data_IF_144677600373
#
_entry.id   IF_144677600373
#
_cell.length_a   1.000
_cell.length_b   1.000
_cell.length_c   1.000
_cell.angle_alpha   90.00
_cell.angle_beta   90.00
_cell.angle_gamma   90.00
#
_symmetry.space_group_name_H-M   'P 1'
#
loop_
_entity.id
_entity.type
_entity.pdbx_description
1 polymer ?
#
# COMPACT_ATOMS: atom_id res chain seq x y z
N UNK A 1 -23.37 0.11 -15.39
CA UNK A 1 -22.79 0.03 -16.17
C UNK A 1 -21.81 -1.33 -15.31
N UNK A 2 -21.13 -1.22 -14.76
CA UNK A 2 -20.28 -2.49 -14.15
C UNK A 2 -21.29 -3.32 -13.65
N UNK A 3 -22.18 -3.18 -12.84
CA UNK A 3 -23.06 -4.03 -12.42
C UNK A 3 -24.27 -4.71 -13.14
N UNK A 4 -24.60 -4.27 -14.64
CA UNK A 4 -25.24 -5.03 -15.59
C UNK A 4 -24.97 -6.30 -15.76
N UNK A 5 -26.09 -7.53 -15.42
CA UNK A 5 -25.76 -8.44 -15.64
C UNK A 5 -25.85 -8.97 -17.26
N UNK A 6 -26.70 -7.71 -18.07
CA UNK A 6 -26.14 -8.06 -19.78
C UNK A 6 -25.08 -7.61 -19.87
N UNK A 7 -24.29 -6.61 -19.27
CA UNK A 7 -23.38 -6.19 -20.11
C UNK A 7 -21.54 -7.03 -19.91
N UNK A 8 -21.87 -7.46 -21.33
CA UNK A 8 -20.96 -8.68 -21.02
C UNK A 8 -19.07 -8.25 -21.52
N UNK A 9 -19.18 -7.07 -21.48
CA UNK A 9 -17.60 -6.34 -21.76
C UNK A 9 -16.94 -6.27 -20.74
N UNK A 10 -15.89 -6.36 -20.60
CA UNK A 10 -14.63 -6.11 -18.79
C UNK A 10 -14.94 -4.93 -18.90
N UNK A 11 -14.94 -4.24 -17.92
CA UNK A 11 -14.51 -2.50 -18.20
C UNK A 11 -13.19 -2.30 -17.09
N UNK A 12 -12.28 -1.05 -18.06
CA UNK A 12 -11.00 -0.75 -17.69
C UNK A 12 -11.31 0.56 -17.05
N UNK A 13 -11.13 0.83 -16.21
CA UNK A 13 -11.33 1.97 -15.36
C UNK A 13 -9.70 2.68 -14.66
N UNK A 14 -9.19 3.86 -15.11
CA UNK A 14 -8.32 4.60 -14.45
C UNK A 14 -9.58 5.87 -13.69
N UNK A 15 -8.72 5.91 -12.31
CA UNK A 15 -9.35 6.62 -11.09
C UNK A 15 -8.06 7.58 -10.91
N UNK A 16 -7.91 8.78 -10.77
CA UNK A 16 -6.98 9.39 -10.52
C UNK A 16 -7.59 11.18 -9.47
N UNK A 17 -6.52 10.83 -8.71
CA UNK A 17 -7.46 12.12 -7.61
C UNK A 17 -6.27 12.52 -6.54
N UNK A 18 -6.21 13.41 -6.00
CA UNK A 18 -5.16 14.36 -5.02
C UNK A 18 -5.11 13.34 -3.77
N UNK A 19 -4.54 13.77 -3.21
CA UNK A 19 -4.57 13.29 -1.68
C UNK A 19 -5.41 13.97 -1.20
N UNK A 20 -6.66 13.10 -0.56
CA UNK A 20 -7.62 13.54 0.38
C UNK A 20 -8.91 14.06 -0.91
N UNK A 21 -8.99 13.27 -1.96
CA UNK A 21 -10.01 13.72 -2.47
C UNK A 21 -11.07 12.52 -2.52
N UNK A 22 -11.15 11.48 -1.17
CA UNK A 22 -12.28 10.59 -0.68
C UNK A 22 -12.14 9.43 -1.78
N UNK A 23 -10.76 9.02 -2.81
CA UNK A 23 -10.42 7.98 -3.19
C UNK A 23 -10.87 6.46 -2.45
N UNK A 24 -10.15 6.22 -1.49
CA UNK A 24 -10.76 4.95 -0.54
C UNK A 24 -12.05 5.39 0.11
N UNK A 25 -12.78 6.29 0.45
CA UNK A 25 -14.28 6.20 0.40
C UNK A 25 -14.91 5.39 -0.56
N UNK A 26 -15.03 6.11 -1.75
CA UNK A 26 -15.44 5.89 -2.64
C UNK A 26 -15.46 4.37 -3.24
N UNK A 27 -14.00 3.62 -2.95
CA UNK A 27 -13.78 2.14 -2.90
C UNK A 27 -14.96 1.09 -2.17
N UNK A 28 -14.93 1.82 -0.64
CA UNK A 28 -15.79 1.41 0.18
C UNK A 28 -17.01 1.44 -0.30
N UNK A 29 -17.99 2.55 -0.85
CA UNK A 29 -19.01 2.37 -1.25
C UNK A 29 -19.25 1.61 -2.68
N UNK A 30 -18.25 1.62 -3.07
CA UNK A 30 -18.87 0.31 -4.82
C UNK A 30 -18.39 -1.32 -3.87
N UNK A 31 -17.62 -1.12 -2.81
CA UNK A 31 -17.66 -2.35 -2.61
C UNK A 31 -18.80 -2.86 -1.53
N UNK A 32 -19.43 -2.03 -1.11
CA UNK A 32 -20.51 -2.23 -0.07
C UNK A 32 -21.81 -2.62 -1.29
N UNK A 33 -21.46 -1.58 -2.54
CA UNK A 33 -23.07 -2.00 -3.49
C UNK A 33 -22.79 -3.28 -4.53
N UNK A 34 -21.50 -3.51 -4.14
CA UNK A 34 -21.11 -5.05 -5.27
C UNK A 34 -21.76 -5.76 -4.42
N UNK A 35 -21.04 -5.79 -2.94
CA UNK A 35 -21.72 -6.75 -2.36
C UNK A 35 -23.39 -7.03 -2.62
N UNK A 36 -23.91 -5.99 -2.42
CA UNK A 36 -25.20 -6.06 -2.12
C UNK A 36 -26.10 -6.77 -3.35
N UNK A 37 -25.36 -6.65 -4.50
CA UNK A 37 -25.62 -6.41 -5.84
C UNK A 37 -25.03 -8.14 -6.17
N UNK A 38 -24.05 -8.39 -5.87
CA UNK A 38 -23.20 -9.71 -6.65
C UNK A 38 -22.72 -10.88 -5.92
N UNK A 39 -23.57 -10.67 -4.22
CA UNK A 39 -22.71 -11.26 -3.15
C UNK A 39 -21.46 -10.80 -2.98
N UNK A 40 -21.17 -12.23 -1.28
CA UNK A 40 -19.69 -11.89 -1.47
C UNK A 40 -18.27 -12.42 -2.08
N UNK A 41 -17.54 -11.87 -2.28
CA UNK A 41 -15.98 -11.94 -3.59
C UNK A 41 -16.58 -11.26 -4.89
N UNK A 42 -17.85 -11.15 -4.91
CA UNK A 42 -18.09 -10.13 -6.00
C UNK A 42 -17.16 -8.74 -6.56
N UNK A 43 -16.74 -8.56 -5.77
CA UNK A 43 -15.38 -7.47 -5.88
C UNK A 43 -13.98 -7.79 -4.76
N UNK A 44 -13.64 -7.76 -5.22
CA UNK A 44 -12.02 -7.96 -5.01
C UNK A 44 -11.10 -6.75 -4.85
N UNK A 45 -10.47 -6.42 -3.35
CA UNK A 45 -9.58 -5.08 -3.30
C UNK A 45 -8.05 -5.16 -3.23
N UNK A 46 -7.39 -5.00 -3.76
CA UNK A 46 -5.61 -5.00 -3.76
C UNK A 46 -5.10 -3.77 -3.41
N UNK A 47 -4.06 -3.65 -2.79
CA UNK A 47 -3.18 -2.47 -3.12
C UNK A 47 -1.61 -2.90 -2.88
N UNK A 48 -0.60 -2.36 -3.13
CA UNK A 48 1.17 -2.86 -3.26
C UNK A 48 1.46 -2.75 -1.59
N UNK A 49 1.25 -1.97 -0.81
CA UNK A 49 1.38 -2.08 0.71
C UNK A 49 0.69 -2.76 1.32
N UNK A 50 1.11 -3.08 2.20
CA UNK A 50 0.18 -3.37 3.44
C UNK A 50 -0.82 -2.46 4.38
N UNK A 51 -0.08 -1.22 4.40
CA UNK A 51 -1.35 -0.16 5.11
C UNK A 51 -1.99 0.26 4.42
N UNK A 52 -2.18 0.15 2.99
CA UNK A 52 -2.69 0.59 1.98
C UNK A 52 -3.83 -0.76 1.55
N UNK A 53 -3.59 -1.43 1.75
CA UNK A 53 -4.53 -2.87 1.67
C UNK A 53 -5.34 -2.93 2.66
N UNK A 54 -5.11 -2.59 3.40
CA UNK A 54 -5.86 -2.42 5.35
C UNK A 54 -6.72 -1.61 5.15
N UNK A 55 -6.13 -0.05 4.68
CA UNK A 55 -7.33 1.50 4.37
C UNK A 55 -8.69 0.29 3.41
N UNK A 56 -8.58 -0.01 2.53
CA UNK A 56 -9.60 -0.42 1.73
C UNK A 56 -9.91 -1.69 2.32
N UNK A 57 -9.50 -2.25 3.32
CA UNK A 57 -10.01 -4.05 3.65
C UNK A 57 -9.85 -4.87 2.44
N UNK A 58 -8.74 -4.30 1.79
CA UNK A 58 -8.27 -5.88 0.70
C UNK A 58 -7.16 -6.37 1.36
N UNK A 59 -6.35 -6.78 0.15
CA UNK A 59 -4.84 -7.72 0.53
C UNK A 59 -3.92 -7.19 -0.23
N UNK A 60 -2.45 -7.77 0.12
CA UNK A 60 -1.49 -6.55 -0.46
C UNK A 60 -1.63 -7.56 -2.17
N UNK A 61 -1.20 -7.10 -3.40
CA UNK A 61 -0.75 -7.50 -4.69
C UNK A 61 -0.06 -8.57 -4.25
N UNK A 62 1.19 -8.78 -3.60
CA UNK A 62 1.94 -10.04 -3.84
C UNK A 62 0.89 -11.14 -3.18
N UNK A 63 0.17 -10.73 -1.40
CA UNK A 63 -0.52 -11.80 -1.22
C UNK A 63 -1.75 -12.23 -1.91
N UNK A 64 -2.69 -11.27 -2.65
CA UNK A 64 -3.93 -11.70 -3.47
C UNK A 64 -3.15 -12.57 -4.29
N UNK A 65 -2.66 -12.29 -4.87
CA UNK A 65 -2.23 -13.00 -6.20
C UNK A 65 -0.59 -14.07 -6.10
N UNK A 66 -0.90 -14.40 -4.77
CA UNK A 66 0.53 -15.37 -4.88
C UNK A 66 1.73 -14.86 -5.46
N UNK A 67 2.16 -13.68 -5.10
CA UNK A 67 3.25 -13.56 -6.54
C UNK A 67 4.84 -13.34 -5.76
N UNK A 68 5.82 -13.71 -6.67
CA UNK A 68 7.25 -13.85 -5.67
C UNK A 68 7.60 -12.65 -5.16
N UNK A 69 8.05 -12.34 -4.38
CA UNK A 69 8.95 -11.07 -4.36
C UNK A 69 10.11 -11.47 -5.00
N UNK A 70 10.23 -10.88 -6.12
CA UNK A 70 11.08 -11.22 -7.31
C UNK A 70 12.08 -10.48 -7.10
N UNK A 71 13.37 -11.28 -7.18
CA UNK A 71 14.86 -10.43 -7.83
C UNK A 71 14.95 -9.62 -8.61
N UNK A 72 15.83 -8.84 -8.89
CA UNK A 72 16.08 -8.09 -10.03
C UNK A 72 16.46 -8.88 -11.12
N UNK A 73 17.03 -10.41 -10.72
CA UNK A 73 17.38 -11.54 -11.80
C UNK A 73 16.34 -12.37 -12.57
N UNK A 74 15.04 -12.35 -11.76
CA UNK A 74 13.81 -13.07 -11.89
C UNK A 74 13.10 -12.73 -13.28
N UNK A 75 12.98 -13.51 -14.59
CA UNK A 75 12.68 -12.53 -15.32
C UNK A 75 11.17 -13.03 -16.01
N UNK A 76 11.13 -14.36 -15.37
CA UNK A 76 9.71 -15.01 -15.97
C UNK A 76 8.92 -15.14 -14.76
N UNK A 77 7.59 -14.51 -14.38
CA UNK A 77 6.99 -14.95 -13.47
C UNK A 77 6.47 -16.53 -13.80
N UNK A 78 7.04 -17.65 -12.13
CA UNK A 78 6.80 -19.46 -12.51
C UNK A 78 5.30 -19.29 -12.23
N UNK A 79 4.83 -20.71 -13.05
CA UNK A 79 3.90 -20.65 -12.84
C UNK A 79 2.73 -21.45 -11.38
N UNK A 80 1.17 -21.00 -11.27
CA UNK A 80 0.95 -21.77 -10.20
C UNK A 80 0.92 -23.01 -10.07
N UNK A 81 1.57 -23.59 -8.95
CA UNK A 81 1.47 -25.21 -8.50
C UNK A 81 -0.06 -25.33 -8.47
N UNK A 82 -0.70 -26.34 -8.43
CA UNK A 82 -2.41 -26.76 -8.81
C UNK A 82 -3.12 -26.15 -7.50
N UNK A 83 -2.12 -26.70 -6.27
CA UNK A 83 -3.06 -26.25 -5.14
C UNK A 83 -2.99 -25.12 -5.01
N UNK A 84 -2.11 -24.14 -5.01
CA UNK A 84 -2.38 -22.81 -5.06
C UNK A 84 -2.98 -22.14 -6.44
N UNK A 85 -3.02 -23.30 -7.29
CA UNK A 85 -4.11 -22.45 -8.62
C UNK A 85 -5.49 -22.53 -8.24
N UNK A 86 -5.74 -23.88 -7.55
CA UNK A 86 -6.96 -24.12 -7.16
C UNK A 86 -7.48 -23.39 -5.93
N UNK A 87 -7.05 -22.73 -5.04
CA UNK A 87 -6.81 -21.68 -4.03
C UNK A 87 -7.40 -20.60 -4.64
N UNK A 88 -6.76 -20.18 -5.65
CA UNK A 88 -7.06 -18.82 -5.91
C UNK A 88 -8.16 -18.84 -7.13
N UNK A 89 -8.50 -20.01 -8.07
CA UNK A 89 -9.86 -20.31 -8.63
C UNK A 89 -10.72 -20.32 -7.34
N UNK A 90 -11.19 -20.75 -6.51
CA UNK A 90 -12.17 -21.08 -5.46
C UNK A 90 -12.21 -18.81 -4.70
N UNK A 91 -11.41 -18.36 -4.80
CA UNK A 91 -11.34 -17.38 -4.25
C UNK A 91 -11.94 -16.14 -5.50
N UNK A 92 -11.58 -16.58 -6.75
CA UNK A 92 -11.71 -15.83 -8.04
C UNK A 92 -13.04 -16.46 -8.34
N UNK A 93 -13.21 -17.23 -7.77
CA UNK A 93 -15.04 -17.69 -8.59
C UNK A 93 -16.06 -17.23 -9.08
N UNK A 94 -16.29 -16.10 -8.01
CA UNK A 94 -17.48 -15.44 -7.95
C UNK A 94 -16.79 -13.81 -8.33
N UNK A 95 -15.29 -13.42 -8.66
CA UNK A 95 -14.66 -11.97 -8.86
C UNK A 95 -15.34 -11.76 -10.13
N UNK A 96 -15.89 -10.39 -10.06
CA UNK A 96 -15.92 -9.73 -11.69
C UNK A 96 -15.43 -8.61 -11.29
N UNK A 97 -14.98 -8.05 -10.26
CA UNK A 97 -14.31 -6.58 -10.31
C UNK A 97 -13.42 -6.55 -9.23
N UNK A 98 -12.24 -5.90 -9.71
CA UNK A 98 -10.88 -5.93 -9.04
C UNK A 98 -10.51 -4.93 -8.81
N UNK A 99 -10.48 -3.92 -7.81
CA UNK A 99 -9.70 -2.90 -7.74
C UNK A 99 -8.37 -3.26 -6.91
N UNK A 100 -7.63 -2.18 -7.75
CA UNK A 100 -6.14 -1.69 -7.21
C UNK A 100 -5.84 -0.43 -6.70
N UNK A 101 -5.81 0.07 -5.27
CA UNK A 101 -5.65 1.26 -4.89
C UNK A 101 -4.08 1.46 -4.71
N UNK A 102 -3.90 2.82 -4.99
CA UNK A 102 -2.29 3.04 -4.53
C UNK A 102 -1.62 2.92 -5.79
N UNK A 103 -2.28 2.98 -7.41
CA UNK A 103 -1.80 2.44 -8.65
C UNK A 103 -0.33 3.10 -9.02
N UNK A 104 -0.03 4.40 -7.89
CA UNK A 104 1.52 4.85 -8.35
C UNK A 104 2.53 3.73 -8.31
N UNK A 105 2.62 3.27 -6.71
CA UNK A 105 3.45 2.10 -6.68
C UNK A 105 3.59 0.85 -7.45
N UNK A 106 2.65 0.81 -8.18
CA UNK A 106 2.41 -0.16 -9.04
C UNK A 106 3.16 -0.16 -10.53
N UNK A 107 4.34 -1.10 -10.62
CA UNK A 107 4.93 -0.63 -11.97
C UNK A 107 4.38 -2.03 -12.98
N UNK A 108 5.20 -1.33 -14.40
CA UNK A 108 4.35 -2.49 -15.37
C UNK A 108 4.77 -3.92 -15.35
N UNK A 109 6.39 -4.11 -14.69
CA UNK A 109 6.12 -5.98 -14.80
C UNK A 109 4.94 -6.54 -13.56
N UNK A 110 4.73 -5.81 -12.52
CA UNK A 110 3.32 -5.97 -11.56
C UNK A 110 2.34 -6.40 -12.02
N UNK A 111 2.10 -5.14 -12.97
CA UNK A 111 0.72 -5.16 -14.25
C UNK A 111 0.54 -6.36 -14.90
N UNK A 112 2.03 -6.62 -15.35
CA UNK A 112 1.80 -7.75 -16.38
C UNK A 112 1.76 -9.20 -15.19
N UNK A 113 2.40 -9.17 -14.34
CA UNK A 113 2.28 -10.50 -13.15
C UNK A 113 0.69 -10.51 -12.67
N UNK A 114 -0.01 -9.13 -12.26
CA UNK A 114 -1.66 -9.03 -12.45
C UNK A 114 -2.38 -10.05 -13.55
N UNK A 115 -2.23 -9.39 -15.03
CA UNK A 115 -2.56 -10.31 -15.99
C UNK A 115 -2.13 -11.50 -16.36
N UNK A 116 -1.30 -11.63 -15.76
CA UNK A 116 -0.82 -13.38 -16.55
C UNK A 116 -1.75 -14.39 -15.41
N UNK A 117 -1.57 -14.13 -13.62
CA UNK A 117 -2.17 -15.07 -12.98
C UNK A 117 -3.68 -14.98 -13.16
N UNK A 118 -3.98 -13.62 -13.23
CA UNK A 118 -5.75 -13.56 -13.65
C UNK A 118 -6.26 -14.35 -14.73
N UNK A 119 -5.44 -14.51 -15.47
CA UNK A 119 -5.83 -15.69 -16.98
C UNK A 119 -5.44 -16.57 -16.68
N UNK A 120 -4.42 -17.36 -15.96
CA UNK A 120 -4.70 -18.53 -15.22
C UNK A 120 -5.74 -18.83 -14.54
N UNK A 121 -5.76 -18.34 -13.52
CA UNK A 121 -7.05 -18.11 -12.69
C UNK A 121 -8.07 -18.85 -13.42
N UNK A 122 -8.47 -18.01 -14.46
CA UNK A 122 -10.05 -17.65 -15.39
C UNK A 122 -9.92 -18.73 -16.41
N UNK A 123 -9.15 -19.81 -16.33
CA UNK A 123 -8.87 -20.78 -17.39
C UNK A 123 -9.98 -20.74 -18.85
N UNK A 124 -11.20 -20.23 -18.67
CA UNK A 124 -12.03 -20.39 -19.88
C UNK A 124 -11.78 -18.85 -20.74
N UNK A 125 -11.10 -18.05 -20.55
CA UNK A 125 -10.63 -16.86 -20.88
C UNK A 125 -9.24 -16.42 -21.06
N UNK A 126 -8.60 -17.29 -21.35
CA UNK A 126 -7.08 -17.09 -21.41
C UNK A 126 -6.41 -16.08 -22.40
N UNK A 127 -7.34 -15.66 -23.19
CA UNK A 127 -6.26 -14.52 -24.39
C UNK A 127 -7.66 -13.23 -24.25
N UNK A 128 -8.38 -13.10 -22.89
CA UNK A 128 -8.63 -11.97 -22.87
C UNK A 128 -7.70 -11.30 -21.34
N UNK A 129 -7.19 -10.30 -21.68
CA UNK A 129 -7.04 -9.21 -20.54
C UNK A 129 -7.68 -9.44 -19.47
N UNK A 130 -6.93 -9.85 -18.07
CA UNK A 130 -7.54 -9.88 -16.76
C UNK A 130 -8.43 -10.95 -16.54
N UNK A 131 -8.12 -12.29 -17.39
CA UNK A 131 -9.06 -13.01 -17.65
C UNK A 131 -10.48 -13.03 -17.52
N UNK A 132 -10.87 -11.63 -18.51
CA UNK A 132 -12.33 -11.04 -18.25
C UNK A 132 -12.87 -10.63 -17.07
N UNK A 133 -12.15 -9.98 -15.69
CA UNK A 133 -12.36 -9.82 -14.82
C UNK A 133 -12.67 -7.71 -15.02
N UNK A 134 -13.40 -6.70 -14.85
CA UNK A 134 -13.64 -5.70 -14.72
C UNK A 134 -12.78 -5.38 -13.61
N UNK A 135 -11.59 -4.19 -14.19
CA UNK A 135 -10.40 -3.62 -13.36
C UNK A 135 -10.48 -2.14 -12.74
N UNK A 136 -10.39 -1.74 -11.89
CA UNK A 136 -10.14 -0.16 -11.46
C UNK A 136 -9.24 0.00 -10.68
N UNK A 137 -8.67 0.82 -11.29
CA UNK A 137 -6.89 1.27 -10.85
C UNK A 137 -7.12 2.76 -10.26
N UNK A 138 -6.95 2.67 -9.02
CA UNK A 138 -6.85 3.80 -8.04
C UNK A 138 -6.06 4.26 -8.01
N UNK A 139 -5.35 5.41 -7.52
CA UNK A 139 -4.27 6.56 -6.75
C UNK A 139 -3.96 7.68 -7.53
N UNK A 140 -2.38 8.13 -7.41
CA UNK A 140 -2.18 9.39 -7.87
C UNK A 140 -0.59 9.11 -8.22
N UNK A 141 -0.24 9.46 -9.88
CA UNK A 141 0.88 8.99 -9.85
C UNK A 141 1.58 10.30 -10.01
N UNK A 142 1.37 10.98 -9.02
CA UNK A 142 2.13 12.48 -8.31
C UNK A 142 3.12 12.31 -6.97
N UNK A 143 2.31 10.61 -6.85
CA UNK A 143 2.76 10.50 -5.59
C UNK A 143 4.26 9.31 -5.53
N UNK A 144 4.12 8.27 -4.94
CA UNK A 144 5.86 7.45 -4.45
C UNK A 144 5.55 6.20 -5.86
N UNK A 145 6.46 6.53 -6.96
CA UNK A 145 7.25 5.51 -7.87
C UNK A 145 6.95 4.11 -7.14
N UNK A 146 6.64 2.93 -8.39
CA UNK A 146 7.22 2.07 -7.88
C UNK A 146 8.87 1.43 -7.60
N UNK A 147 8.73 0.79 -6.67
CA UNK A 147 10.08 0.14 -6.28
C UNK A 147 10.64 -0.26 -7.23
N UNK A 148 11.88 -0.28 -7.94
CA UNK A 148 12.64 -1.36 -8.60
C UNK A 148 11.76 -1.90 -9.97
N UNK A 149 10.45 -0.93 -10.20
CA UNK A 149 10.00 -1.59 -11.25
C UNK A 149 9.42 0.05 -12.32
N UNK A 150 9.62 -0.23 -13.26
CA UNK A 150 9.19 0.90 -14.07
C UNK A 150 7.26 1.67 -13.94
N UNK A 151 7.37 2.55 -14.12
CA UNK A 151 5.91 3.47 -13.44
C UNK A 151 5.18 3.08 -14.45
N UNK A 152 3.68 2.83 -14.26
CA UNK A 152 2.81 2.64 -15.11
C UNK A 152 2.66 3.88 -16.82
N UNK A 153 3.10 5.24 -16.36
CA UNK A 153 3.02 6.09 -16.95
C UNK A 153 4.33 6.12 -17.78
N UNK A 154 5.29 5.16 -18.32
CA UNK A 154 6.86 4.86 -19.09
C UNK A 154 6.22 5.53 -19.97
N UNK A 155 6.84 6.08 -20.89
CA UNK A 155 6.86 6.63 -22.29
C UNK A 155 7.52 6.26 -22.70
N UNK A 156 8.80 5.98 -22.65
CA UNK A 156 9.90 5.57 -23.43
C UNK A 156 9.80 4.12 -23.30
N UNK A 157 9.68 3.28 -24.66
CA UNK A 157 9.26 1.88 -24.62
C UNK A 157 11.09 1.14 -24.60
N UNK A 158 12.17 2.16 -25.32
CA UNK A 158 13.01 1.44 -24.63
C UNK A 158 13.80 0.79 -23.71
N UNK A 159 14.44 -0.51 -23.48
CA UNK A 159 14.90 -1.12 -22.69
C UNK A 159 13.87 -1.62 -21.92
N UNK A 160 12.75 -1.70 -22.32
CA UNK A 160 11.48 -2.80 -21.45
C UNK A 160 11.67 -4.17 -21.87
N UNK A 161 12.05 -4.87 -20.63
CA UNK A 161 11.84 -6.26 -20.75
C UNK A 161 10.32 -6.69 -21.49
N UNK A 162 10.55 -8.01 -22.01
CA UNK A 162 8.84 -8.25 -22.79
C UNK A 162 7.90 -8.19 -22.11
N UNK A 163 8.11 -8.53 -20.43
CA UNK A 163 7.01 -8.54 -19.17
C UNK A 163 6.82 -7.36 -18.90
N UNK A 164 7.53 -6.44 -18.83
CA UNK A 164 6.99 -4.97 -19.18
C UNK A 164 6.32 -4.25 -20.07
N UNK A 165 6.56 -4.70 -21.07
CA UNK A 165 6.02 -4.31 -22.63
C UNK A 165 4.45 -4.53 -22.64
N UNK A 166 4.27 -6.21 -22.37
CA UNK A 166 3.27 -6.32 -21.78
C UNK A 166 2.10 -6.27 -20.93
N UNK A 167 3.10 -5.75 -19.93
CA UNK A 167 2.04 -4.93 -18.72
C UNK A 167 1.76 -3.35 -18.99
N UNK A 168 2.59 -2.54 -20.54
CA UNK A 168 2.01 -1.17 -21.15
C UNK A 168 1.22 -1.63 -21.81
N UNK A 169 0.86 -2.60 -22.58
CA UNK A 169 -0.39 -2.96 -23.47
C UNK A 169 -1.39 -3.33 -22.56
N UNK A 170 -1.34 -3.92 -21.48
CA UNK A 170 -2.41 -3.70 -20.00
C UNK A 170 -2.75 -2.79 -19.77
N UNK A 171 -1.98 -1.58 -19.28
CA UNK A 171 -2.38 -0.17 -18.87
C UNK A 171 -2.90 0.32 -19.97
N UNK A 172 -2.55 0.20 -20.98
CA UNK A 172 -3.04 1.14 -22.16
C UNK A 172 -4.37 0.97 -22.79
N UNK A 173 -5.44 -0.52 -22.38
CA UNK A 173 -6.64 -0.88 -21.97
C UNK A 173 -7.31 0.03 -21.15
N UNK A 174 -6.51 0.89 -20.13
CA UNK A 174 -6.91 2.09 -19.26
C UNK A 174 -7.80 3.19 -19.79
N UNK A 175 -8.35 3.05 -21.25
CA UNK A 175 -8.55 4.37 -21.50
C UNK A 175 -9.52 5.38 -21.10
N UNK A 176 -10.37 5.30 -20.42
CA UNK A 176 -10.97 6.01 -19.50
C UNK A 176 -10.56 6.36 -18.40
N UNK A 177 -10.21 7.86 -18.05
CA UNK A 177 -9.75 8.29 -16.83
C UNK A 177 -10.94 9.46 -16.43
N UNK A 178 -11.46 8.98 -15.02
CA UNK A 178 -12.21 9.79 -13.46
C UNK A 178 -10.96 10.46 -13.24
N UNK A 179 -11.13 12.06 -12.96
CA UNK A 179 -10.59 12.43 -12.06
C UNK A 179 -11.26 13.14 -11.04
N UNK A 180 -11.05 12.83 -9.69
CA UNK A 180 -11.58 13.27 -8.84
C UNK A 180 -10.95 14.86 -8.12
N UNK A 181 -11.16 15.91 -8.39
CA UNK A 181 -11.01 16.95 -8.53
C UNK A 181 -11.12 17.90 -7.21
N UNK A 182 -11.67 17.16 -6.23
CA UNK A 182 -12.06 18.03 -5.07
C UNK A 182 -11.53 17.39 -3.51
N UNK A 183 -10.63 18.03 -3.14
CA UNK A 183 -9.73 18.17 -1.71
C UNK A 183 -10.76 17.77 -0.72
N UNK A 184 -11.24 16.93 -0.36
CA UNK A 184 -12.21 16.27 0.37
C UNK A 184 -11.47 16.71 2.38
N UNK A 185 -9.96 15.90 2.70
CA UNK A 185 -9.45 16.17 3.98
C UNK A 185 -9.19 17.81 4.28
N UNK A 186 -8.76 18.51 3.68
CA UNK A 186 -8.68 20.24 3.89
C UNK A 186 -9.27 21.17 3.88
N UNK A 187 -10.72 20.64 4.38
CA UNK A 187 -12.33 21.84 4.44
C UNK A 187 -11.39 22.72 5.32
N UNK A 188 -12.34 24.28 4.34
CA UNK A 188 -12.28 25.21 5.23
C UNK A 188 -11.34 26.37 4.21
N UNK A 189 -11.55 27.87 4.43
CA UNK A 189 -10.69 28.76 3.93
C UNK A 189 -9.43 29.14 4.31
N UNK A 190 -9.32 28.58 5.66
CA UNK A 190 -7.69 28.79 6.36
C UNK A 190 -6.80 28.08 6.00
N UNK A 191 -7.51 26.51 5.37
CA UNK A 191 -6.37 25.41 4.58
C UNK A 191 -6.21 26.00 3.41
N UNK A 192 -7.00 27.05 2.37
CA UNK A 192 -6.77 27.40 0.82
C UNK A 192 -5.43 27.34 0.57
N UNK A 193 -4.46 28.13 1.26
CA UNK A 193 -3.13 28.27 0.82
C UNK A 193 -2.47 26.71 0.90
N UNK A 194 -2.65 26.45 2.10
CA UNK A 194 -1.65 25.21 2.00
C UNK A 194 -2.33 24.17 1.31
N UNK A 195 -3.52 24.17 0.83
CA UNK A 195 -3.70 23.26 -0.60
C UNK A 195 -3.24 23.65 -1.91
N UNK A 196 -3.02 25.25 -2.34
CA UNK A 196 -2.37 25.41 -3.28
C UNK A 196 -1.34 25.02 -3.30
N UNK A 197 -0.47 25.52 -1.69
CA UNK A 197 0.74 24.96 -1.93
C UNK A 197 1.68 23.35 -2.28
N UNK A 198 0.43 22.97 -1.95
CA UNK A 198 0.68 21.25 -1.97
C UNK A 198 0.27 21.14 -3.26
N UNK A 199 -0.64 21.66 -4.25
CA UNK A 199 -0.88 21.91 -5.72
C UNK A 199 0.06 22.05 -6.55
N UNK A 200 0.77 22.70 -6.04
CA UNK A 200 2.27 23.86 -6.74
C UNK A 200 2.96 22.42 -6.53
N UNK A 201 3.35 22.00 -5.23
CA UNK A 201 3.78 20.64 -5.29
C UNK A 201 3.84 19.62 -6.37
N UNK A 202 3.13 19.64 -6.27
CA UNK A 202 2.33 18.13 -7.04
C UNK A 202 2.87 18.12 -8.58
N UNK A 203 2.54 19.57 -8.95
CA UNK A 203 2.67 19.77 -10.35
C UNK A 203 3.64 20.16 -10.65
N UNK A 204 4.96 20.40 -9.95
CA UNK A 204 6.33 21.10 -10.70
C UNK A 204 6.39 22.42 -10.52
N UNK A 205 5.39 23.31 -9.68
CA UNK A 205 5.20 24.71 -10.09
C UNK A 205 5.44 25.67 -8.65
N UNK A 206 5.65 24.96 -7.69
CA UNK A 206 6.73 25.39 -6.44
C UNK A 206 7.30 26.44 -6.70
N UNK A 207 7.01 27.56 -5.69
CA UNK A 207 8.30 28.55 -5.68
C UNK A 207 8.74 28.35 -4.19
N UNK A 208 9.79 29.44 -4.56
CA UNK A 208 10.64 30.01 -2.64
C UNK A 208 9.77 30.73 -2.25
N UNK A 209 8.59 31.42 -1.91
CA UNK A 209 7.12 31.99 -1.14
C UNK A 209 6.82 30.85 -0.81
N UNK A 210 6.35 29.41 -1.69
CA UNK A 210 5.49 28.50 -1.42
C UNK A 210 6.65 27.83 -0.17
N UNK A 211 7.53 27.42 -0.37
CA UNK A 211 8.71 27.44 0.42
C UNK A 211 8.72 28.36 1.77
N UNK A 212 8.79 29.27 1.89
CA UNK A 212 8.85 29.85 2.93
C UNK A 212 7.37 30.19 3.55
N UNK A 213 6.16 30.20 3.19
CA UNK A 213 5.34 29.48 4.16
C UNK A 213 4.95 28.24 4.62
N UNK A 214 5.71 27.37 4.02
CA UNK A 214 5.66 25.61 4.42
C UNK A 214 6.99 25.94 5.75
N UNK A 215 8.38 27.06 5.79
CA UNK A 215 9.39 26.71 6.80
C UNK A 215 8.65 27.92 8.00
N UNK A 216 7.37 28.09 7.68
CA UNK A 216 6.43 29.01 9.14
C UNK A 216 6.22 27.73 10.18
N UNK A 217 6.40 26.64 9.38
CA UNK A 217 5.71 25.29 10.58
C UNK A 217 7.21 24.64 10.77
N UNK A 218 8.18 25.08 10.66
CA UNK A 218 9.73 24.85 11.15
C UNK A 218 9.47 24.23 12.67
N UNK A 219 9.61 23.45 13.13
CA UNK A 219 9.69 23.01 14.84
C UNK A 219 11.09 23.23 15.03
N UNK A 220 12.11 23.45 14.37
CA UNK A 220 13.40 23.61 14.44
C UNK A 220 13.81 25.25 14.75
N UNK A 221 12.81 26.05 14.55
CA UNK A 221 12.52 27.14 14.75
C UNK A 221 12.17 28.06 15.86
N UNK A 222 13.42 28.27 16.80
CA UNK A 222 12.91 28.54 18.87
C UNK A 222 12.82 29.74 18.57
N UNK A 223 12.55 30.94 17.91
CA UNK A 223 11.55 31.62 17.55
C UNK A 223 10.28 31.97 17.78
N UNK A 224 10.16 30.83 16.95
CA UNK A 224 8.18 30.40 16.48
C UNK A 224 7.36 29.24 17.27
N UNK A 225 8.17 28.44 17.70
CA UNK A 225 8.43 27.18 19.04
C UNK A 225 8.66 27.37 19.87
N UNK A 226 7.74 27.48 21.28
CA UNK A 226 8.54 27.24 22.32
C UNK A 226 8.74 25.68 22.65
N UNK A 227 10.02 25.27 23.60
CA UNK A 227 9.81 23.96 23.95
C UNK A 227 9.55 23.15 25.04
N UNK A 228 8.25 23.39 25.18
CA UNK A 228 6.90 23.08 25.41
C UNK A 228 6.28 22.70 24.97
N UNK A 229 5.90 23.08 23.53
CA UNK A 229 4.89 23.16 22.43
C UNK A 229 5.79 22.04 21.32
N UNK A 230 6.86 21.93 21.33
CA UNK A 230 7.86 21.13 20.50
C UNK A 230 7.97 19.74 21.10
N UNK A 231 7.52 20.22 22.39
CA UNK A 231 7.58 18.40 23.07
C UNK A 231 6.35 18.16 23.16
N UNK A 232 5.50 18.58 22.96
CA UNK A 232 3.82 18.28 23.15
C UNK A 232 3.79 17.49 22.34
N UNK A 233 4.05 18.62 20.76
CA UNK A 233 3.90 17.90 19.04
C UNK A 233 4.43 16.76 19.00
N UNK A 234 5.56 17.03 19.33
CA UNK A 234 6.52 15.57 19.13
C UNK A 234 5.92 14.33 19.85
N UNK A 235 5.75 14.11 21.15
CA UNK A 235 4.99 13.27 21.57
C UNK A 235 3.83 12.73 20.96
N UNK A 236 3.02 13.47 20.23
CA UNK A 236 1.88 12.78 19.98
C UNK A 236 2.00 12.46 18.13
N UNK A 237 2.87 13.26 17.15
CA UNK A 237 3.16 13.67 16.11
C UNK A 237 3.80 12.06 15.68
N UNK A 238 3.48 11.30 14.65
CA UNK A 238 3.87 10.45 13.89
C UNK A 238 5.16 11.11 12.76
N UNK A 239 6.53 10.78 13.41
CA UNK A 239 7.86 11.14 12.45
C UNK A 239 7.56 10.17 10.80
N UNK A 240 7.76 11.11 10.12
CA UNK A 240 8.34 10.00 8.64
C UNK A 240 9.46 10.54 8.06
N UNK A 241 9.81 9.00 7.86
CA UNK A 241 11.36 9.68 7.60
C UNK A 241 12.13 8.82 5.70
N UNK A 242 12.43 9.46 5.38
CA UNK A 242 13.10 9.12 3.72
C UNK A 242 13.20 7.42 3.81
N UNK A 243 14.96 7.20 4.82
CA UNK A 243 15.37 6.03 4.61
C UNK A 243 14.75 5.21 6.52
N UNK A 244 14.71 4.01 5.67
CA UNK A 244 14.30 3.15 7.37
C UNK A 244 15.58 2.87 8.26
N UNK A 245 16.58 3.16 7.90
CA UNK A 245 17.86 3.65 9.20
C UNK A 245 17.48 4.45 10.30
N UNK A 246 17.17 5.80 9.36
CA UNK A 246 16.64 7.24 10.48
C UNK A 246 15.22 7.13 10.94
N UNK A 247 14.52 6.37 10.23
CA UNK A 247 13.34 5.69 10.92
C UNK A 247 13.86 4.75 12.20
N UNK A 248 14.45 3.73 11.82
CA UNK A 248 15.06 2.74 13.14
C UNK A 248 15.93 3.41 14.78
N UNK A 249 16.77 4.30 13.49
CA UNK A 249 17.83 5.47 14.77
C UNK A 249 16.48 5.98 15.65
N UNK A 250 15.43 6.92 15.24
CA UNK A 250 14.96 7.92 15.72
C UNK A 250 13.90 6.88 16.17
N UNK A 251 13.00 5.78 16.31
CA UNK A 251 12.48 4.75 17.09
C UNK A 251 13.15 4.30 18.45
N UNK A 252 14.65 3.81 18.00
CA UNK A 252 15.45 3.91 19.05
C UNK A 252 15.45 4.79 20.21
N UNK A 253 15.86 5.93 19.84
CA UNK A 253 16.17 7.13 20.79
C UNK A 253 14.49 7.43 21.39
N UNK A 254 13.63 7.15 21.04
CA UNK A 254 11.74 7.36 21.58
C UNK A 254 11.85 5.89 22.63
N UNK A 255 12.05 4.91 21.61
CA UNK A 255 11.68 4.14 23.22
C UNK A 255 13.02 4.11 24.56
N UNK A 256 13.91 4.27 24.39
CA UNK A 256 14.86 5.13 25.60
C UNK A 256 14.36 5.89 26.21
N UNK A 257 13.97 6.91 25.25
CA UNK A 257 13.37 8.11 26.67
C UNK A 257 12.15 8.20 27.19
N UNK A 258 11.57 6.84 26.79
CA UNK A 258 10.35 6.35 27.93
C UNK A 258 10.57 6.25 29.12
N UNK A 259 12.16 6.12 29.61
CA UNK A 259 12.50 5.44 30.83
C UNK A 259 12.04 3.93 31.46
N UNK A 260 11.71 3.43 30.38
CA UNK A 260 11.03 2.08 30.97
C UNK A 260 11.81 0.88 30.91
N UNK A 261 12.01 -0.11 31.47
CA UNK A 261 12.67 -1.68 31.10
C UNK A 261 12.35 -1.92 29.18
N UNK A 262 13.27 -2.64 28.79
CA UNK A 262 12.74 -2.48 27.67
C UNK A 262 13.10 -4.33 27.05
N UNK A 263 11.97 -4.76 26.87
CA UNK A 263 12.13 -5.99 26.68
C UNK A 263 12.57 -6.36 25.17
N UNK A 264 13.89 -6.84 24.62
CA UNK A 264 14.26 -7.74 23.33
C UNK A 264 14.18 -8.78 23.52
N UNK A 265 12.60 -8.71 22.01
CA UNK A 265 12.60 -10.43 21.60
C UNK A 265 13.27 -10.89 20.42
N UNK A 266 14.08 -11.73 20.36
CA UNK A 266 14.57 -12.24 19.48
C UNK A 266 13.69 -13.24 18.74
N UNK A 267 13.79 -12.95 17.15
CA UNK A 267 13.14 -13.81 16.25
C UNK A 267 13.76 -15.68 16.40
N UNK A 268 13.22 -16.04 16.33
CA UNK A 268 13.36 -17.83 16.08
C UNK A 268 13.08 -18.01 14.44
N UNK A 269 14.34 -18.43 14.21
CA UNK A 269 14.45 -19.23 12.67
C UNK A 269 14.79 -20.82 12.76
N UNK A 270 13.84 -21.39 11.93
CA UNK A 270 14.58 -22.78 11.79
C UNK A 270 15.44 -23.39 11.09
N UNK A 271 16.47 -22.61 10.58
CA UNK A 271 17.21 -22.70 10.44
C UNK A 271 18.56 -21.62 10.46
N UNK A 272 19.86 -21.82 10.64
CA UNK A 272 20.60 -21.35 11.18
C UNK A 272 21.41 -20.70 9.76
N UNK A 273 21.23 -21.02 8.67
CA UNK A 273 21.73 -20.71 7.58
C UNK A 273 20.19 -19.08 7.07
N UNK A 274 19.22 -19.37 7.57
CA UNK A 274 18.35 -18.26 7.29
C UNK A 274 18.13 -16.36 8.41
N UNK A 275 19.13 -17.16 9.64
CA UNK A 275 19.26 -15.90 10.49
C UNK A 275 20.14 -14.96 10.11
N UNK A 276 20.81 -15.37 8.81
CA UNK A 276 21.95 -14.29 8.07
C UNK A 276 21.03 -13.55 7.16
N UNK A 277 19.83 -13.62 6.93
CA UNK A 277 19.02 -13.21 5.85
C UNK A 277 18.40 -11.99 6.37
N UNK A 278 19.16 -10.75 4.86
CA UNK A 278 18.20 -9.75 5.30
C UNK A 278 16.61 -10.01 5.59
N UNK A 279 15.89 -8.50 6.51
CA UNK A 279 14.70 -8.92 6.60
C UNK A 279 13.83 -8.92 5.17
N UNK A 280 14.30 -8.14 4.79
CA UNK A 280 13.49 -8.19 3.26
C UNK A 280 13.23 -9.70 2.48
N UNK A 281 14.08 -10.73 2.58
CA UNK A 281 13.79 -12.04 2.35
C UNK A 281 13.25 -12.12 3.24
N UNK A 282 12.47 -11.98 4.57
CA UNK A 282 12.06 -12.94 5.87
C UNK A 282 10.58 -12.22 5.82
N UNK A 283 10.13 -11.51 4.24
CA UNK A 283 8.40 -10.84 5.04
C UNK A 283 8.69 -9.44 5.59
N UNK A 284 9.97 -9.14 5.98
CA UNK A 284 10.10 -7.68 6.44
C UNK A 284 9.94 -8.06 8.23
N UNK A 285 10.13 -9.35 8.57
CA UNK A 285 10.40 -9.40 10.22
C UNK A 285 11.79 -9.46 10.51
N UNK A 286 11.76 -8.45 11.84
CA UNK A 286 13.43 -7.93 12.12
C UNK A 286 13.83 -8.85 12.90
N UNK A 287 15.20 -9.47 12.92
CA UNK A 287 16.21 -10.06 13.85
C UNK A 287 15.54 -10.18 15.16
N UNK A 288 15.19 -8.77 15.52
CA UNK A 288 15.08 -8.35 16.81
C UNK A 288 14.09 -7.38 17.13
N UNK A 289 13.24 -7.68 18.04
CA UNK A 289 12.14 -5.90 18.12
C UNK A 289 12.32 -5.64 19.82
N UNK A 290 12.63 -4.11 20.04
CA UNK A 290 12.51 -3.90 20.92
C UNK A 290 11.13 -3.51 21.78
N UNK A 291 10.57 -3.94 22.88
CA UNK A 291 9.31 -2.94 23.10
C UNK A 291 9.27 -2.87 24.54
N UNK A 292 8.88 -1.96 24.87
CA UNK A 292 8.60 -0.96 26.26
C UNK A 292 7.39 -0.54 26.70
N UNK A 293 7.15 -0.61 27.87
CA UNK A 293 5.75 -0.02 28.24
C UNK A 293 5.39 1.72 27.81
N UNK A 294 4.43 1.60 27.31
CA UNK A 294 3.89 2.67 26.35
C UNK A 294 4.19 3.21 25.35
N UNK A 295 5.25 2.49 24.48
CA UNK A 295 5.99 2.45 23.56
C UNK A 295 4.77 2.29 22.36
N UNK A 296 4.33 3.06 21.39
CA UNK A 296 3.93 2.79 20.19
C UNK A 296 4.28 1.99 18.76
N UNK A 297 3.19 1.23 18.48
CA UNK A 297 3.71 -0.16 17.84
C UNK A 297 2.37 -0.07 16.64
N UNK A 298 2.89 -0.86 15.72
CA UNK A 298 1.93 -1.14 14.32
C UNK A 298 2.46 -2.44 14.20
N UNK A 299 0.78 -3.05 14.02
CA UNK A 299 0.79 -4.55 13.16
C UNK A 299 1.17 -4.53 12.11
N UNK A 300 2.35 -5.24 11.94
CA UNK A 300 2.67 -6.01 10.19
C UNK A 300 2.15 -7.25 9.60
N UNK A 301 1.38 -7.65 10.47
CA UNK A 301 0.67 -8.88 10.20
C UNK A 301 -0.92 -9.02 10.62
N UNK A 302 -1.55 -9.71 9.77
CA UNK A 302 -2.85 -10.12 9.63
C UNK A 302 -2.59 -10.65 10.76
N UNK A 303 -4.04 -10.39 11.81
CA UNK A 303 -4.58 -11.48 12.88
C UNK A 303 -5.70 -12.05 12.54
N UNK A 304 -5.97 -10.75 12.91
CA UNK A 304 -8.13 -10.81 12.83
C UNK A 304 -8.27 -9.86 12.19
N UNK A 305 -9.08 -9.97 10.86
CA UNK A 305 -9.57 -8.48 10.22
C UNK A 305 -11.14 -8.09 10.73
N UNK A 306 -11.83 -9.17 10.89
CA UNK A 306 -13.38 -8.66 11.40
C UNK A 306 -13.06 -7.54 12.80
N UNK A 307 -12.10 -8.08 13.85
CA UNK A 307 -11.88 -7.51 15.00
C UNK A 307 -11.09 -6.36 14.70
N UNK A 308 -10.44 -5.47 13.42
CA UNK A 308 -9.20 -4.88 12.58
C UNK A 308 -7.88 -4.78 13.57
N UNK A 309 -7.88 -6.22 13.84
CA UNK A 309 -6.14 -6.46 14.10
C UNK A 309 -5.73 -7.06 12.73
N UNK A 310 -5.04 -5.81 12.31
CA UNK A 310 -4.69 -6.20 10.93
C UNK A 310 -3.30 -5.74 10.73
N UNK A 311 -2.27 -5.71 9.69
CA UNK A 311 -0.84 -4.97 9.17
C UNK A 311 -1.81 -3.76 8.60
N UNK A 312 -0.99 -2.45 9.68
CA UNK A 312 -1.34 -0.64 9.59
C UNK A 312 -1.71 -0.67 11.24
N UNK A 313 -2.23 -1.33 11.59
CA UNK A 313 -3.42 -1.01 12.77
C UNK A 313 -2.45 -0.66 13.83
N UNK A 314 -2.50 0.32 14.47
CA UNK A 314 -1.46 1.32 15.45
C UNK A 314 -2.25 0.89 17.13
N UNK A 315 -1.36 0.60 17.96
CA UNK A 315 -1.41 0.67 19.40
C UNK A 315 -0.18 1.16 20.31
N UNK A 316 -0.54 1.07 21.43
CA UNK A 316 0.38 1.19 22.60
C UNK A 316 0.82 -0.13 23.76
N UNK A 317 1.80 -0.46 23.69
CA UNK A 317 1.89 -1.68 24.46
C UNK A 317 1.71 -0.94 26.03
N UNK A 318 0.98 -1.49 26.74
CA UNK A 318 0.20 -1.93 27.87
C UNK A 318 0.64 -2.57 29.28
N UNK A 319 1.14 -3.72 28.75
CA UNK A 319 1.96 -4.21 29.44
C UNK A 319 2.57 -5.61 28.78
N UNK A 320 3.76 -5.89 29.31
CA UNK A 320 4.40 -7.10 28.79
C UNK A 320 4.67 -8.21 29.47
N UNK A 321 3.84 -9.49 29.40
CA UNK A 321 3.72 -10.78 30.15
C UNK A 321 4.73 -11.63 29.96
N UNK A 322 5.67 -12.06 30.89
CA UNK A 322 6.68 -13.40 30.04
C UNK A 322 5.86 -14.42 30.79
N UNK A 323 5.53 -15.75 29.73
CA UNK A 323 5.81 -17.12 30.38
C UNK A 323 6.44 -17.34 31.74
N UNK A 324 6.23 -17.69 32.92
CA UNK A 324 6.70 -17.98 34.13
C UNK A 324 7.41 -19.03 33.67
N UNK A 325 8.87 -19.80 33.64
CA UNK A 325 9.67 -21.03 33.74
C UNK A 325 8.83 -21.81 34.50
N UNK A 326 7.91 -22.61 34.62
CA UNK A 326 7.90 -23.88 35.12
C UNK A 326 9.13 -24.10 35.26
N UNK A 327 9.83 -24.08 36.90
CA UNK A 327 11.13 -24.85 37.16
C UNK A 327 10.93 -26.24 36.65
#
# INVERSE_FOLDING_TARGET
>A
MILDPYNTKPIYLNISGRAGCGKTYFINCVSDYATEKGGHNFMLKAAPTGGAAFMIGGNTLHSLFKLPLLSSTEKDLPDLNQQSLKELQDLFQNCKLLVIDEKSMVGLYMFYAIDKRLREIKCTCPNIAFGGISVIIMGDFAQLPPVGDRPLYTGDLKDLSLQQAFGKICFDLFDKTIIFNEIMRQKGDDQKKFREVLDKLSNGTFTINDWHFLNERNLMDTTKFTQIERNEFLNHATMLCAYNKDLTHYNITRIKALNNPIAIIKSQNSDKAVASVLATKAHGLPSQIMLAQECKVILTNNLWKEAGLTNGAKGIVKHIIFKDKIK
#
